data_IF_753050976889
#
_entry.id   IF_753050976889
#
_cell.length_a   1.000
_cell.length_b   1.000
_cell.length_c   1.000
_cell.angle_alpha   90.00
_cell.angle_beta   90.00
_cell.angle_gamma   90.00
#
_symmetry.space_group_name_H-M   'P 1'
#
loop_
_entity.id
_entity.type
_entity.pdbx_description
1 polymer ?
#
# COMPACT_ATOMS: atom_id res chain seq x y z
N UNK A 1 10.36 8.46 -25.55
CA UNK A 1 10.89 7.58 -24.00
C UNK A 1 9.45 8.47 -23.25
N UNK A 2 8.33 8.19 -23.26
CA UNK A 2 7.18 8.19 -22.20
C UNK A 2 7.26 7.88 -20.87
N UNK A 3 7.71 8.38 -20.06
CA UNK A 3 7.78 8.45 -18.26
C UNK A 3 5.60 8.08 -18.51
N UNK A 4 5.75 7.10 -17.93
CA UNK A 4 3.66 6.59 -17.73
C UNK A 4 3.87 7.78 -16.47
N UNK A 5 2.86 9.03 -16.57
CA UNK A 5 2.62 9.61 -14.90
C UNK A 5 1.62 8.99 -14.48
N UNK A 6 2.23 8.06 -13.45
CA UNK A 6 0.81 7.18 -12.50
C UNK A 6 -0.30 8.15 -12.20
N UNK A 7 -1.53 8.08 -12.86
CA UNK A 7 -2.90 9.02 -11.90
C UNK A 7 -2.71 8.93 -10.27
N UNK A 8 -2.77 10.51 -9.85
CA UNK A 8 -2.73 10.59 -8.95
C UNK A 8 -4.53 10.02 -8.01
N UNK A 9 -3.96 8.68 -7.03
CA UNK A 9 -5.11 8.43 -6.45
C UNK A 9 -5.80 9.14 -5.89
N UNK A 10 -6.71 9.15 -5.54
CA UNK A 10 -7.61 9.93 -4.59
C UNK A 10 -8.01 8.68 -3.82
N UNK A 11 -7.10 8.37 -2.43
CA UNK A 11 -8.13 7.40 -1.96
C UNK A 11 -9.49 8.22 -1.23
N UNK A 12 -10.30 7.29 -1.00
CA UNK A 12 -11.40 7.69 -0.30
C UNK A 12 -11.57 7.80 0.85
N UNK A 13 -12.07 8.71 1.59
CA UNK A 13 -12.50 9.24 3.11
C UNK A 13 -12.84 7.94 3.67
N UNK A 14 -12.46 6.63 4.11
CA UNK A 14 -13.12 5.75 5.23
C UNK A 14 -14.41 6.27 5.68
N UNK A 15 -15.38 6.44 5.88
CA UNK A 15 -16.54 6.52 6.81
C UNK A 15 -16.92 5.40 7.88
N UNK A 16 -16.36 6.01 8.98
CA UNK A 16 -17.03 5.74 10.10
C UNK A 16 -16.05 4.21 10.58
N UNK A 17 -15.53 4.63 11.48
CA UNK A 17 -15.26 4.13 13.12
C UNK A 17 -15.73 2.32 13.09
N UNK A 18 -14.22 1.51 13.14
CA UNK A 18 -13.76 0.56 13.67
C UNK A 18 -12.07 1.26 13.52
N UNK A 19 -11.88 1.33 14.20
CA UNK A 19 -10.22 2.06 14.16
C UNK A 19 -9.33 0.36 14.59
N UNK A 20 -9.90 -0.09 13.06
CA UNK A 20 -8.76 -1.52 12.80
C UNK A 20 -6.99 -0.56 13.14
N UNK A 21 -6.52 -1.69 13.58
CA UNK A 21 -4.85 -1.09 13.59
C UNK A 21 -3.79 -0.86 12.29
N UNK A 22 -3.68 -0.29 12.13
CA UNK A 22 -3.23 0.34 11.39
C UNK A 22 -2.05 -0.75 11.00
N UNK A 23 -2.00 -0.89 9.36
CA UNK A 23 -1.37 -2.11 9.16
C UNK A 23 0.42 -1.65 9.39
N UNK A 24 1.35 -2.58 9.68
CA UNK A 24 2.62 -1.95 10.43
C UNK A 24 3.47 -3.26 9.46
N UNK A 25 5.03 -3.03 8.87
CA UNK A 25 5.53 -3.44 7.91
C UNK A 25 5.72 -4.94 7.94
N UNK A 26 5.78 -5.29 9.34
CA UNK A 26 5.90 -6.98 9.42
C UNK A 26 4.73 -7.39 9.34
N UNK A 27 3.57 -6.74 9.41
CA UNK A 27 1.94 -7.28 9.08
C UNK A 27 1.68 -7.77 7.93
N UNK A 28 2.47 -6.41 6.80
CA UNK A 28 2.25 -6.39 5.26
C UNK A 28 3.32 -7.11 4.48
N UNK A 29 4.43 -7.77 5.28
CA UNK A 29 5.21 -8.42 5.18
C UNK A 29 4.79 -9.97 5.07
N UNK A 30 3.92 -10.35 6.26
CA UNK A 30 3.55 -11.40 6.78
C UNK A 30 1.84 -11.74 5.67
N UNK A 31 1.44 -10.91 5.62
CA UNK A 31 0.16 -10.77 4.56
C UNK A 31 0.58 -11.32 3.55
N UNK A 32 1.38 -10.33 2.54
CA UNK A 32 2.33 -10.66 1.05
C UNK A 32 3.02 -11.77 1.02
N UNK A 33 3.37 -12.19 2.15
CA UNK A 33 4.29 -13.54 2.17
C UNK A 33 5.63 -13.49 1.79
N UNK A 34 6.25 -12.45 1.55
CA UNK A 34 7.60 -11.61 0.99
C UNK A 34 8.03 -11.23 2.50
N UNK A 35 9.73 -11.45 2.64
CA UNK A 35 10.80 -10.19 3.91
C UNK A 35 10.89 -9.00 4.13
N UNK A 36 10.13 -8.61 4.89
CA UNK A 36 10.83 -7.03 5.68
C UNK A 36 11.26 -6.23 4.66
N UNK A 37 12.26 -6.31 4.27
CA UNK A 37 13.35 -5.82 3.54
C UNK A 37 12.79 -5.35 2.00
N UNK A 38 12.13 -6.37 1.12
CA UNK A 38 11.19 -6.34 0.41
C UNK A 38 9.82 -4.95 0.50
N UNK A 39 9.15 -5.21 1.68
CA UNK A 39 8.62 -3.91 1.84
C UNK A 39 9.14 -2.59 2.46
N UNK A 40 10.25 -2.82 2.76
CA UNK A 40 11.11 -1.41 2.74
C UNK A 40 11.38 -0.82 1.49
N UNK A 41 11.46 -1.93 0.76
CA UNK A 41 12.38 -1.45 -0.71
C UNK A 41 10.90 -1.19 -1.59
N UNK A 42 9.98 -1.45 -1.29
CA UNK A 42 8.97 -1.23 -1.95
C UNK A 42 8.25 0.54 -1.53
N UNK A 43 8.51 0.86 -0.46
CA UNK A 43 8.50 2.15 0.27
C UNK A 43 9.36 3.34 -0.49
N UNK A 44 10.51 2.83 -0.40
CA UNK A 44 11.60 3.70 -1.42
C UNK A 44 11.52 3.29 -2.66
N UNK A 45 11.05 2.51 -3.23
CA UNK A 45 11.39 2.44 -4.96
C UNK A 45 9.43 3.08 -5.06
N UNK A 46 8.67 3.56 -4.22
CA UNK A 46 7.31 3.85 -4.17
C UNK A 46 6.78 2.99 -5.27
N UNK A 47 6.96 1.68 -5.79
CA UNK A 47 6.26 0.39 -5.36
C UNK A 47 5.33 -0.35 -5.16
N UNK A 48 4.14 -0.87 -5.90
CA UNK A 48 3.91 -1.91 -5.21
C UNK A 48 3.12 -1.37 -4.26
N UNK A 49 2.23 -2.13 -2.71
CA UNK A 49 1.69 -1.38 -1.62
C UNK A 49 2.66 0.09 -0.90
N UNK A 50 3.66 -0.04 -1.23
CA UNK A 50 4.94 0.91 -0.64
C UNK A 50 4.39 2.30 -1.22
N UNK A 51 3.87 2.71 -1.95
CA UNK A 51 3.07 4.18 -2.47
C UNK A 51 2.23 4.43 -1.58
N UNK A 52 1.37 3.73 -0.97
CA UNK A 52 0.08 3.88 0.04
C UNK A 52 0.57 3.75 1.71
N UNK A 53 2.39 3.51 1.65
CA UNK A 53 2.52 3.18 2.91
C UNK A 53 2.97 5.01 3.46
N UNK A 54 2.67 5.38 4.55
CA UNK A 54 3.05 6.60 5.44
C UNK A 54 3.87 6.87 6.60
N UNK A 55 4.23 7.51 6.90
CA UNK A 55 5.38 7.96 8.28
C UNK A 55 5.08 8.51 9.43
N UNK A 56 5.14 7.09 10.42
CA UNK A 56 4.56 7.59 11.74
C UNK A 56 5.22 7.87 12.66
N UNK A 57 6.41 8.63 12.54
CA UNK A 57 7.28 8.78 13.49
C UNK A 57 8.35 8.13 13.04
N UNK A 58 9.33 6.94 13.66
CA UNK A 58 10.23 6.60 13.16
C UNK A 58 9.41 5.42 12.36
N UNK A 59 8.05 4.11 12.53
CA UNK A 59 7.56 3.64 11.70
C UNK A 59 6.79 4.04 10.42
N UNK A 60 6.85 3.05 9.65
CA UNK A 60 5.56 3.20 8.81
C UNK A 60 4.51 2.35 8.94
N UNK A 61 3.59 2.65 8.13
CA UNK A 61 2.00 2.58 8.52
C UNK A 61 1.41 2.69 7.29
N UNK A 62 0.03 1.74 7.40
CA UNK A 62 -0.59 1.99 6.12
C UNK A 62 -2.04 1.57 6.54
N UNK A 63 -2.93 2.19 6.23
CA UNK A 63 -4.30 1.63 5.84
C UNK A 63 -4.89 0.39 5.25
N UNK A 64 -5.19 -1.23 6.02
CA UNK A 64 -5.54 -1.97 5.70
C UNK A 64 -6.55 -1.52 4.06
N UNK A 65 -7.53 -0.86 4.46
CA UNK A 65 -8.45 -0.47 3.40
C UNK A 65 -7.61 0.06 2.21
N UNK A 66 -6.55 1.02 2.14
CA UNK A 66 -5.85 1.35 0.68
C UNK A 66 -5.07 0.30 0.40
N UNK A 67 -4.87 -0.92 1.13
CA UNK A 67 -3.87 -1.96 0.40
C UNK A 67 -5.43 -3.13 -0.08
N UNK A 68 -6.42 -2.97 0.47
CA UNK A 68 -7.48 -4.22 -0.05
C UNK A 68 -7.79 -3.43 -1.77
N UNK A 69 -8.09 -1.83 -1.70
CA UNK A 69 -7.89 -1.48 -2.54
C UNK A 69 -7.01 -1.30 -3.87
N UNK A 70 -6.16 -1.85 -3.53
CA UNK A 70 -4.82 -1.92 -4.56
C UNK A 70 -5.02 -2.80 -4.97
N UNK A 71 -4.66 -3.90 -3.97
CA UNK A 71 -4.92 -5.21 -4.39
C UNK A 71 -5.99 -5.75 -5.74
N UNK A 72 -7.52 -5.08 -5.15
CA UNK A 72 -8.70 -5.31 -5.98
C UNK A 72 -8.31 -4.84 -7.43
N UNK A 73 -7.53 -3.05 -7.29
CA UNK A 73 -6.98 -2.75 -8.78
C UNK A 73 -5.83 -3.32 -9.18
N UNK A 74 -5.15 -3.94 -8.95
CA UNK A 74 -4.20 -5.14 -9.59
C UNK A 74 -4.73 -6.38 -9.79
N UNK A 75 -5.48 -6.84 -9.19
CA UNK A 75 -5.83 -7.94 -9.74
C UNK A 75 -7.16 -8.19 -10.83
N UNK A 76 -7.37 -6.55 -10.98
CA UNK A 76 -8.68 -6.43 -11.89
C UNK A 76 -7.49 -5.76 -12.86
N UNK A 77 -6.54 -5.31 -12.76
CA UNK A 77 -5.48 -5.21 -14.18
C UNK A 77 -4.83 -6.22 -14.74
N UNK A 78 -4.95 -7.01 -15.14
CA UNK A 78 -4.57 -8.31 -16.29
C UNK A 78 -5.87 -8.53 -17.02
N UNK A 79 -6.95 -7.79 -17.45
CA UNK A 79 -7.48 -7.96 -18.75
C UNK A 79 -7.75 -7.03 -19.70
N UNK A 80 -6.30 -7.36 -20.71
CA UNK A 80 -6.82 -6.12 -21.64
C UNK A 80 -5.52 -6.97 -22.78
#
# INVERSE_FOLDING_TARGET
>A
MGRATLPRVTLPKSAGANRRPLATVPDIAEHYGVPLKTVRYWHQTQTGPGCLMFRVGKYLRARWDDIDQYDADQAGGAAA
#
